data_IF_832273626000
#
_entry.id   IF_832273626000
#
_cell.length_a   1.000
_cell.length_b   1.000
_cell.length_c   1.000
_cell.angle_alpha   90.00
_cell.angle_beta   90.00
_cell.angle_gamma   90.00
#
_symmetry.space_group_name_H-M   'P 1'
#
loop_
_entity.id
_entity.type
_entity.pdbx_description
1 polymer ?
#
# COMPACT_ATOMS: atom_id res chain seq x y z
N UNK A 1 8.95 5.49 -1.08
CA UNK A 1 9.80 6.14 -0.36
C UNK A 1 10.37 7.26 -1.89
N UNK A 2 10.24 6.65 -2.76
CA UNK A 2 10.70 7.62 -3.77
C UNK A 2 10.61 8.62 -3.91
N UNK A 3 11.63 9.95 -3.91
CA UNK A 3 11.64 11.39 -4.14
C UNK A 3 11.44 11.57 -5.68
N UNK A 4 10.77 11.88 -6.36
CA UNK A 4 10.78 12.44 -7.83
C UNK A 4 11.66 13.80 -8.10
N UNK A 5 12.32 14.50 -7.58
CA UNK A 5 13.05 15.95 -7.66
C UNK A 5 12.16 16.94 -7.28
N UNK A 6 10.70 16.84 -6.99
CA UNK A 6 10.21 18.21 -6.48
C UNK A 6 11.04 19.18 -5.60
N UNK A 7 10.72 20.26 -5.83
CA UNK A 7 11.26 21.74 -4.91
C UNK A 7 11.08 21.06 -3.27
N UNK A 8 9.86 20.48 -3.33
CA UNK A 8 9.55 20.09 -1.92
C UNK A 8 10.19 19.30 -1.01
N UNK A 9 10.77 18.32 -2.15
CA UNK A 9 11.30 16.81 -2.03
C UNK A 9 10.18 15.95 -1.45
N UNK A 10 9.38 16.24 -1.23
CA UNK A 10 8.49 15.02 -0.78
C UNK A 10 7.90 13.64 -1.74
N UNK A 11 8.02 13.06 -0.76
CA UNK A 11 8.00 11.77 -1.66
C UNK A 11 6.62 11.26 -2.49
N UNK A 12 6.42 10.61 -3.44
CA UNK A 12 4.77 9.95 -3.80
C UNK A 12 3.81 9.59 -2.41
N UNK A 13 4.48 9.07 -1.38
CA UNK A 13 3.05 8.62 -0.58
C UNK A 13 3.24 9.84 0.56
N UNK A 14 3.94 10.95 0.79
CA UNK A 14 3.89 11.91 1.69
C UNK A 14 2.50 12.81 0.71
N UNK A 15 2.85 12.98 -1.05
CA UNK A 15 1.83 13.78 -1.67
C UNK A 15 0.57 13.14 -1.73
N UNK A 16 0.58 11.88 -1.43
CA UNK A 16 -0.67 10.94 -1.46
C UNK A 16 -1.13 11.00 0.14
N UNK A 17 -0.75 11.16 1.42
CA UNK A 17 -1.08 11.45 2.50
C UNK A 17 -1.76 12.37 2.65
N UNK A 18 -0.95 14.14 2.32
CA UNK A 18 -1.67 15.14 1.99
C UNK A 18 -2.65 15.43 1.23
N UNK A 19 -2.86 14.96 0.19
CA UNK A 19 -4.20 14.70 -0.21
C UNK A 19 -5.72 14.58 0.24
N UNK A 20 -5.24 12.79 0.69
CA UNK A 20 -5.72 12.24 2.18
C UNK A 20 -6.38 13.21 2.87
N UNK A 21 -5.57 13.99 3.55
CA UNK A 21 -5.19 14.72 5.01
C UNK A 21 -6.61 16.70 4.73
N UNK A 22 -6.11 16.85 2.75
CA UNK A 22 -6.92 18.03 2.45
C UNK A 22 -8.48 17.79 2.48
N UNK A 23 -9.14 16.46 1.90
CA UNK A 23 -10.03 16.07 1.55
C UNK A 23 -10.98 15.83 3.09
N UNK A 24 -9.78 15.42 3.62
CA UNK A 24 -11.16 14.80 5.29
C UNK A 24 -10.99 16.40 5.49
N UNK A 25 -10.25 17.57 5.77
CA UNK A 25 -10.28 18.99 6.11
C UNK A 25 -12.06 19.60 5.21
N UNK A 26 -11.56 18.86 3.92
CA UNK A 26 -12.49 20.05 3.48
C UNK A 26 -14.02 19.40 3.53
N UNK A 27 -14.08 18.07 3.69
CA UNK A 27 -14.94 17.58 4.31
C UNK A 27 -15.89 17.47 5.52
N UNK A 28 -14.78 17.77 6.79
CA UNK A 28 -15.37 18.14 8.08
C UNK A 28 -15.58 19.98 8.25
N UNK A 29 -15.07 20.73 7.30
CA UNK A 29 -15.52 21.87 7.04
C UNK A 29 -17.01 22.07 6.82
N UNK A 30 -17.69 21.19 5.64
CA UNK A 30 -18.53 21.55 4.80
C UNK A 30 -19.90 20.74 5.43
N UNK A 31 -19.29 19.53 6.62
CA UNK A 31 -20.31 18.54 7.50
C UNK A 31 -20.30 19.05 8.64
N UNK A 32 -19.16 19.96 9.08
CA UNK A 32 -19.81 19.89 10.76
C UNK A 32 -19.23 18.68 11.55
N UNK A 33 -18.60 17.45 11.24
CA UNK A 33 -18.71 16.45 12.21
C UNK A 33 -16.93 15.73 11.48
N UNK A 34 -16.33 15.15 11.93
CA UNK A 34 -14.95 14.16 11.45
C UNK A 34 -15.12 13.31 10.59
N UNK A 35 -14.80 13.73 9.20
CA UNK A 35 -14.20 12.53 7.97
C UNK A 35 -13.69 12.48 8.28
N UNK A 36 -13.86 10.88 8.09
CA UNK A 36 -12.64 10.09 8.27
C UNK A 36 -12.15 9.28 6.54
N UNK A 37 -11.24 9.12 5.89
CA UNK A 37 -10.87 8.52 5.04
C UNK A 37 -9.50 7.15 4.94
N UNK A 38 -10.17 5.58 5.19
CA UNK A 38 -9.15 4.93 5.47
C UNK A 38 -8.26 4.53 4.62
N UNK A 39 -7.15 4.21 4.60
CA UNK A 39 -6.26 4.36 3.09
C UNK A 39 -5.55 2.79 3.61
N UNK A 40 -6.06 1.85 2.52
CA UNK A 40 -5.33 0.28 2.74
C UNK A 40 -4.46 0.73 1.07
N UNK A 41 -2.99 0.49 2.08
CA UNK A 41 -1.88 0.16 1.50
C UNK A 41 -1.57 -1.27 1.29
N UNK A 42 -2.04 -1.91 0.09
CA UNK A 42 -1.25 -3.39 -0.67
C UNK A 42 0.33 -3.19 -1.14
N UNK A 43 1.39 -3.87 -0.05
CA UNK A 43 2.62 -4.45 -0.41
C UNK A 43 2.74 -6.10 -1.17
N UNK A 44 3.81 -5.84 -0.99
CA UNK A 44 4.33 -7.51 -1.05
C UNK A 44 5.73 -7.63 0.37
N UNK A 45 5.66 -9.10 0.57
CA UNK A 45 6.83 -9.57 0.98
C UNK A 45 7.71 -8.67 1.71
N UNK A 46 8.67 -7.84 0.50
CA UNK A 46 9.62 -7.04 0.86
C UNK A 46 9.23 -5.83 0.68
N UNK A 47 8.38 -5.30 0.72
CA UNK A 47 8.02 -3.72 1.06
C UNK A 47 7.26 -3.90 1.96
N UNK A 48 6.59 -4.68 2.91
CA UNK A 48 5.59 -4.76 4.27
C UNK A 48 6.67 -3.86 5.22
N UNK A 49 7.88 -4.31 5.74
CA UNK A 49 8.61 -3.82 6.76
C UNK A 49 9.27 -2.54 6.30
N UNK A 50 9.85 -2.38 5.29
CA UNK A 50 10.34 -0.81 4.86
C UNK A 50 9.00 0.19 4.71
N UNK A 51 8.32 0.29 4.18
CA UNK A 51 6.58 0.81 4.59
C UNK A 51 6.02 1.03 5.98
N UNK A 52 6.39 0.01 6.20
CA UNK A 52 6.03 -0.03 7.83
C UNK A 52 6.76 1.37 8.37
N UNK A 53 8.07 0.65 8.71
CA UNK A 53 8.85 2.29 8.99
C UNK A 53 9.09 3.32 8.56
N UNK A 54 8.94 3.33 7.30
CA UNK A 54 9.01 4.79 6.48
C UNK A 54 7.57 5.72 7.20
N UNK A 55 6.27 5.17 7.36
CA UNK A 55 5.21 5.78 7.65
C UNK A 55 5.31 6.20 8.96
N UNK A 56 5.96 5.09 9.98
CA UNK A 56 6.13 5.12 11.15
C UNK A 56 7.39 6.51 11.58
N UNK A 57 8.21 6.68 11.50
CA UNK A 57 9.24 7.79 10.93
C UNK A 57 8.87 9.03 10.63
N UNK A 58 7.68 9.02 9.60
CA UNK A 58 6.99 10.36 9.01
C UNK A 58 5.82 10.42 9.74
N UNK A 59 5.59 9.93 11.37
CA UNK A 59 4.15 10.22 11.88
C UNK A 59 3.20 9.98 10.97
N UNK A 60 3.25 8.97 9.99
CA UNK A 60 2.27 8.58 9.15
C UNK A 60 1.75 9.88 8.85
N UNK A 61 2.69 11.24 8.27
CA UNK A 61 2.43 12.18 7.44
C UNK A 61 1.36 13.07 8.15
N UNK A 62 0.61 12.63 9.34
CA UNK A 62 -0.29 13.58 9.70
C UNK A 62 -1.97 12.87 9.79
N UNK A 63 -1.89 11.54 8.73
CA UNK A 63 -2.92 11.07 9.17
C UNK A 63 -3.27 10.33 10.46
N UNK A 64 -4.46 9.67 11.03
CA UNK A 64 -4.32 8.76 12.26
C UNK A 64 -3.47 8.10 11.82
N UNK A 65 -2.61 6.90 12.57
CA UNK A 65 -2.22 5.48 12.30
C UNK A 65 -3.25 4.70 12.52
N UNK A 66 -4.61 4.71 12.85
CA UNK A 66 -5.59 3.60 13.15
C UNK A 66 -6.38 3.66 11.62
N UNK A 67 -6.45 4.83 10.55
CA UNK A 67 -6.92 4.76 9.55
C UNK A 67 -5.44 4.43 8.38
N UNK A 68 -4.60 3.93 8.44
CA UNK A 68 -3.54 3.60 7.79
C UNK A 68 -2.98 2.19 7.72
N UNK A 69 -3.91 1.16 7.25
CA UNK A 69 -3.98 -0.33 6.64
C UNK A 69 -2.75 -0.81 5.73
N UNK A 70 -1.48 -1.33 6.19
CA UNK A 70 -1.04 -2.08 5.53
C UNK A 70 -1.02 -3.79 5.32
N UNK A 71 -1.54 -4.13 4.27
CA UNK A 71 -1.21 -5.45 4.39
C UNK A 71 -0.95 -5.98 2.91
N UNK A 72 -0.15 -7.60 2.81
CA UNK A 72 0.02 -7.86 1.58
C UNK A 72 -0.64 -8.86 0.78
N UNK A 73 0.15 -8.42 -0.53
CA UNK A 73 -0.48 -9.07 -1.67
C UNK A 73 0.15 -10.50 -1.53
N UNK A 74 -0.99 -11.42 -1.99
CA UNK A 74 -1.27 -12.69 -2.21
C UNK A 74 0.15 -13.08 -3.27
N UNK A 75 0.37 -14.01 -3.55
CA UNK A 75 1.41 -14.48 -4.42
C UNK A 75 1.13 -16.06 -5.07
N UNK A 76 1.56 -15.92 -6.62
CA UNK A 76 0.55 -17.33 -7.33
C UNK A 76 1.91 -17.71 -7.76
N UNK A 77 1.57 -19.02 -8.15
CA UNK A 77 3.05 -19.69 -8.97
C UNK A 77 3.23 -19.69 -10.10
N UNK A 78 4.20 -19.09 -10.65
CA UNK A 78 4.23 -18.93 -11.80
C UNK A 78 3.94 -20.22 -13.16
N UNK A 79 3.24 -20.12 -13.64
CA UNK A 79 3.07 -21.46 -14.50
C UNK A 79 3.98 -21.32 -15.58
N UNK A 80 3.61 -22.19 -16.61
CA UNK A 80 3.91 -22.33 -17.81
C UNK A 80 2.86 -22.19 -18.97
N UNK A 81 2.66 -22.17 -20.31
CA UNK A 81 1.13 -22.14 -20.90
C UNK A 81 0.55 -23.78 -20.66
N UNK A 82 1.15 -24.71 -20.54
CA UNK A 82 0.93 -26.08 -20.76
C UNK A 82 0.41 -26.49 -18.67
N UNK A 83 0.79 -25.21 -17.76
CA UNK A 83 0.21 -25.25 -16.51
C UNK A 83 1.05 -25.76 -15.48
N UNK A 84 2.33 -26.12 -15.92
CA UNK A 84 3.56 -26.61 -14.95
C UNK A 84 4.29 -25.19 -14.00
N UNK A 85 4.12 -25.73 -12.82
CA UNK A 85 5.17 -24.20 -12.27
C UNK A 85 6.24 -24.17 -12.56
N UNK A 86 7.03 -23.18 -12.37
CA UNK A 86 7.85 -22.54 -12.82
C UNK A 86 8.88 -22.73 -11.65
N UNK A 87 9.91 -23.26 -11.72
CA UNK A 87 11.29 -22.80 -10.45
C UNK A 87 12.12 -21.98 -11.10
N UNK A 88 12.37 -20.47 -9.74
CA UNK A 88 13.26 -20.01 -9.63
C UNK A 88 14.89 -20.41 -9.67
N UNK A 89 14.71 -21.32 -8.96
CA UNK A 89 15.96 -22.07 -8.65
C UNK A 89 15.89 -23.31 -7.88
N UNK A 90 16.96 -24.34 -8.05
CA UNK A 90 16.74 -25.76 -7.20
C UNK A 90 16.23 -25.89 -6.04
N UNK A 91 14.59 -26.04 -6.03
CA UNK A 91 13.79 -25.98 -4.88
C UNK A 91 13.01 -24.83 -4.73
N UNK A 92 13.02 -24.14 -5.19
CA UNK A 92 12.19 -22.66 -5.10
C UNK A 92 11.29 -22.51 -6.80
N UNK A 93 9.94 -22.39 -6.03
CA UNK A 93 9.18 -22.13 -7.24
C UNK A 93 9.08 -20.40 -7.42
N UNK A 94 8.94 -20.10 -8.71
CA UNK A 94 8.69 -18.65 -9.28
C UNK A 94 7.52 -18.59 -9.02
N UNK A 95 7.48 -17.34 -8.41
CA UNK A 95 5.82 -16.29 -7.71
C UNK A 95 5.70 -15.29 -8.35
N UNK A 96 4.75 -14.83 -8.75
CA UNK A 96 4.01 -13.84 -9.17
C UNK A 96 3.43 -12.65 -8.24
N UNK A 97 2.99 -11.70 -8.21
CA UNK A 97 1.51 -11.10 -7.63
C UNK A 97 0.28 -11.50 -8.74
N UNK A 98 -0.81 -11.68 -7.38
CA UNK A 98 -1.79 -12.30 -7.67
C UNK A 98 -2.74 -11.28 -8.11
N UNK A 99 -3.00 -10.57 -9.47
CA UNK A 99 -3.60 -9.98 -9.83
C UNK A 99 -5.01 -9.25 -9.79
N UNK A 100 -5.62 -10.64 -8.70
CA UNK A 100 -6.99 -10.53 -9.23
C UNK A 100 -7.73 -11.01 -7.60
N UNK A 101 -6.93 -11.86 -6.81
CA UNK A 101 -6.82 -12.70 -5.70
C UNK A 101 -6.92 -11.08 -4.45
N UNK A 102 -5.76 -10.06 -4.84
CA UNK A 102 -5.37 -9.39 -3.82
C UNK A 102 -6.61 -8.93 -2.86
N UNK A 103 -7.50 -8.37 -3.49
CA UNK A 103 -8.73 -7.39 -3.11
C UNK A 103 -9.99 -8.23 -2.96
N UNK A 104 -10.36 -9.52 -2.86
CA UNK A 104 -11.53 -10.36 -2.91
C UNK A 104 -11.30 -10.81 -1.36
N UNK A 105 -10.04 -11.01 -1.29
CA UNK A 105 -10.19 -11.40 0.68
C UNK A 105 -10.16 -9.93 2.05
N UNK A 106 -10.51 -9.10 1.11
CA UNK A 106 -10.61 -7.87 2.55
C UNK A 106 -12.56 -7.66 2.39
N UNK A 107 -13.17 -8.71 1.63
CA UNK A 107 -14.58 -8.08 1.23
C UNK A 107 -15.17 -9.22 2.20
N UNK A 108 -14.72 -10.06 3.15
CA UNK A 108 -15.33 -11.26 4.42
C UNK A 108 -15.57 -10.62 5.63
#
# INVERSE_FOLDING_TARGET
MYNVGLPSSKTLYQIQAERICKIQELANAKHGSKCTVPWYIMTSEFTLDPTKKFFQENKYFGLDPSDVVMFEQRMIPAVTFDGKVILQDKGKIAMAPGKKMAWSGLAD
#
